data_IF_630687267479
#
_entry.id   IF_630687267479
#
_cell.length_a   1.000
_cell.length_b   1.000
_cell.length_c   1.000
_cell.angle_alpha   90.00
_cell.angle_beta   90.00
_cell.angle_gamma   90.00
#
_symmetry.space_group_name_H-M   'P 1'
#
loop_
_entity.id
_entity.type
_entity.pdbx_description
1 polymer ?
#
# COMPACT_ATOMS: atom_id res chain seq x y z
N UNK A 1 -14.07 5.07 -2.65
CA UNK A 1 -13.85 6.28 -3.96
C UNK A 1 -13.87 5.25 -5.12
N UNK A 2 -14.92 5.41 -5.61
CA UNK A 2 -14.02 4.10 -7.30
C UNK A 2 -13.90 5.30 -8.07
N UNK A 3 -13.32 4.14 -8.98
CA UNK A 3 -12.53 4.32 -10.16
C UNK A 3 -12.41 5.40 -11.30
N UNK A 4 -14.18 5.88 -11.04
CA UNK A 4 -14.72 6.86 -12.12
C UNK A 4 -14.13 8.23 -10.91
N UNK A 5 -14.47 8.42 -9.68
CA UNK A 5 -14.03 9.55 -8.97
C UNK A 5 -12.37 9.95 -8.79
N UNK A 6 -12.25 8.63 -8.84
CA UNK A 6 -10.76 8.76 -9.41
C UNK A 6 -9.99 9.49 -10.66
N UNK A 7 -10.31 8.38 -11.71
CA UNK A 7 -10.10 9.38 -13.29
C UNK A 7 -10.81 10.70 -13.20
N UNK A 8 -11.37 11.09 -12.39
CA UNK A 8 -12.22 12.76 -12.57
C UNK A 8 -11.41 13.60 -11.94
N UNK A 9 -10.74 12.97 -10.34
CA UNK A 9 -10.03 13.90 -9.56
C UNK A 9 -8.72 14.01 -10.24
N UNK A 10 -8.42 12.89 -10.85
CA UNK A 10 -6.66 12.99 -11.59
C UNK A 10 -6.91 13.38 -13.04
N UNK A 11 -7.65 13.95 -13.38
CA UNK A 11 -8.27 14.02 -15.13
C UNK A 11 -6.84 13.94 -15.85
N UNK A 12 -6.00 14.86 -15.30
CA UNK A 12 -4.82 15.41 -15.90
C UNK A 12 -3.79 14.16 -16.07
N UNK A 13 -3.91 13.02 -15.54
CA UNK A 13 -3.31 11.61 -16.08
C UNK A 13 -4.01 10.86 -16.76
N UNK A 14 -3.15 10.02 -17.70
CA UNK A 14 -4.09 9.23 -18.27
C UNK A 14 -4.96 8.13 -17.45
N UNK A 15 -6.07 7.98 -17.91
CA UNK A 15 -7.08 6.81 -16.92
C UNK A 15 -6.27 5.40 -17.21
N UNK A 16 -5.30 5.17 -18.28
CA UNK A 16 -4.86 3.73 -18.05
C UNK A 16 -4.20 3.44 -16.99
N UNK A 17 -3.43 4.84 -16.76
CA UNK A 17 -2.30 4.23 -15.88
C UNK A 17 -3.21 4.60 -14.37
N UNK A 18 -3.99 5.14 -14.25
CA UNK A 18 -4.82 5.48 -13.21
C UNK A 18 -5.40 3.80 -12.43
N UNK A 19 -5.83 3.39 -13.45
CA UNK A 19 -6.53 1.75 -13.43
C UNK A 19 -5.53 0.65 -13.28
N UNK A 20 -4.18 1.20 -13.54
CA UNK A 20 -2.96 0.44 -13.42
C UNK A 20 -2.56 0.65 -12.15
N UNK A 21 -2.64 1.57 -11.62
CA UNK A 21 -2.09 1.41 -9.66
C UNK A 21 -3.09 1.15 -9.07
N UNK A 22 -4.40 1.79 -9.20
CA UNK A 22 -5.65 0.84 -8.46
C UNK A 22 -5.78 -0.78 -8.54
N UNK A 23 -5.39 -0.98 -9.47
CA UNK A 23 -5.51 -2.54 -9.54
C UNK A 23 -4.09 -2.86 -8.39
N UNK A 24 -2.96 -2.55 -8.85
CA UNK A 24 -1.87 -2.77 -8.12
C UNK A 24 -1.93 -2.73 -6.27
N UNK A 25 -2.88 -1.59 -6.03
CA UNK A 25 -3.33 -1.16 -4.93
C UNK A 25 -3.92 -2.14 -4.07
N UNK A 26 -4.86 -2.55 -4.98
CA UNK A 26 -6.15 -3.43 -4.86
C UNK A 26 -5.95 -5.15 -4.47
N UNK A 27 -5.18 -5.38 -5.69
CA UNK A 27 -4.30 -6.75 -5.74
C UNK A 27 -3.20 -7.21 -5.06
N UNK A 28 -2.47 -6.20 -4.83
CA UNK A 28 -1.44 -7.06 -3.87
C UNK A 28 -0.74 -6.14 -2.83
N UNK A 29 -1.29 -4.88 -2.22
CA UNK A 29 -0.84 -4.11 -1.09
C UNK A 29 -2.20 -4.12 -0.01
N UNK A 30 -3.10 -3.62 -1.07
CA UNK A 30 -4.07 -3.83 0.51
C UNK A 30 -4.48 -5.64 0.26
N UNK A 31 -3.72 -6.03 1.25
CA UNK A 31 -3.92 -8.10 1.24
C UNK A 31 -5.28 -8.17 2.06
N UNK A 32 -5.76 -7.37 2.69
CA UNK A 32 -6.97 -7.58 3.66
C UNK A 32 -8.10 -7.15 3.47
N UNK A 33 -7.96 -6.77 2.55
CA UNK A 33 -9.39 -5.73 1.30
C UNK A 33 -10.38 -4.90 2.59
N UNK A 34 -9.51 -3.87 3.12
CA UNK A 34 -10.13 -2.66 3.30
C UNK A 34 -9.70 -1.57 3.44
N UNK A 35 -9.36 -1.48 2.12
CA UNK A 35 -9.44 -0.48 1.27
C UNK A 35 -8.43 0.84 1.66
N UNK A 36 -7.15 0.19 2.34
CA UNK A 36 -6.43 1.13 2.82
C UNK A 36 -4.98 -0.32 3.27
N UNK A 37 -4.18 0.29 2.40
CA UNK A 37 -2.76 -0.69 3.33
C UNK A 37 -2.67 0.32 4.50
N UNK A 38 -2.25 -1.12 5.59
CA UNK A 38 -1.69 -0.74 6.77
C UNK A 38 -0.97 -1.69 7.30
N UNK A 39 0.31 -1.81 8.49
CA UNK A 39 1.05 -2.83 8.69
C UNK A 39 0.79 -3.85 8.58
N UNK A 40 -0.83 -4.32 8.86
CA UNK A 40 -1.56 -5.88 8.84
C UNK A 40 -1.56 -6.65 7.77
N UNK A 41 -1.41 -5.57 6.40
CA UNK A 41 -1.86 -6.32 5.33
C UNK A 41 -0.05 -7.11 4.89
N UNK A 42 1.01 -6.08 5.36
CA UNK A 42 2.27 -7.25 5.64
C UNK A 42 2.56 -7.86 6.48
N UNK A 43 1.94 -7.74 7.84
CA UNK A 43 1.77 -9.54 8.85
C UNK A 43 1.14 -10.50 8.17
N UNK A 44 0.25 -10.32 7.62
CA UNK A 44 -0.89 -11.12 6.57
C UNK A 44 -0.20 -11.27 5.83
N UNK A 45 1.09 -11.21 4.70
CA UNK A 45 1.73 -11.32 3.76
C UNK A 45 2.90 -11.91 4.03
N UNK A 46 3.41 -11.27 5.22
CA UNK A 46 4.66 -12.29 5.76
C UNK A 46 4.25 -13.35 6.79
N UNK A 47 2.90 -14.18 7.15
CA UNK A 47 2.31 -15.17 7.74
C UNK A 47 2.16 -16.02 6.77
N UNK A 48 1.53 -15.67 5.46
CA UNK A 48 1.13 -16.24 4.55
C UNK A 48 2.31 -16.93 3.93
N UNK A 49 3.85 -16.41 3.76
CA UNK A 49 5.44 -16.68 3.43
C UNK A 49 5.31 -17.65 4.22
N UNK A 50 5.11 -17.85 5.42
CA UNK A 50 5.64 -18.36 6.58
C UNK A 50 4.81 -19.88 6.60
N UNK A 51 3.50 -19.42 6.48
CA UNK A 51 2.69 -20.91 6.06
C UNK A 51 3.12 -21.59 5.29
N UNK A 52 3.41 -21.12 3.84
CA UNK A 52 3.77 -21.94 2.25
C UNK A 52 5.41 -22.50 2.46
N UNK A 53 6.22 -21.72 3.30
CA UNK A 53 7.60 -22.01 3.36
C UNK A 53 8.37 -22.68 4.15
N UNK A 54 7.40 -22.34 5.61
CA UNK A 54 7.91 -23.03 7.02
C UNK A 54 8.14 -21.86 7.61
N UNK A 55 7.38 -21.63 8.87
CA UNK A 55 7.50 -20.66 10.07
C UNK A 55 8.99 -20.70 11.05
N UNK A 56 9.47 -19.43 10.75
CA UNK A 56 10.30 -18.99 11.35
C UNK A 56 12.02 -19.87 10.16
N UNK A 57 11.41 -20.10 9.66
CA UNK A 57 12.62 -21.00 8.38
C UNK A 57 12.87 -19.42 7.30
N UNK A 58 14.60 -19.58 6.74
CA UNK A 58 15.37 -18.75 6.60
C UNK A 58 14.21 -17.52 5.29
N UNK A 59 13.78 -18.18 4.83
CA UNK A 59 12.54 -17.52 3.52
C UNK A 59 11.73 -16.76 4.74
N UNK A 60 11.12 -16.92 6.11
CA UNK A 60 10.14 -16.47 6.52
C UNK A 60 10.76 -15.40 7.55
N UNK A 61 11.98 -15.42 8.02
CA UNK A 61 12.66 -14.29 8.50
C UNK A 61 13.17 -13.31 7.97
N UNK A 62 13.70 -13.97 6.82
CA UNK A 62 13.85 -12.75 5.32
C UNK A 62 12.73 -12.20 4.86
N UNK A 63 11.48 -12.45 5.06
CA UNK A 63 10.30 -11.97 4.32
C UNK A 63 9.99 -11.11 5.85
N UNK A 64 10.03 -11.17 6.61
CA UNK A 64 9.75 -10.86 8.10
C UNK A 64 10.68 -9.02 7.99
N UNK A 65 12.26 -9.16 7.69
CA UNK A 65 12.90 -8.14 7.54
C UNK A 65 12.76 -7.20 6.36
N UNK A 66 12.69 -8.22 5.12
CA UNK A 66 12.74 -7.30 3.83
C UNK A 66 11.04 -6.32 4.08
N UNK A 67 10.16 -6.89 4.45
CA UNK A 67 8.36 -6.27 4.49
C UNK A 67 8.53 -5.10 5.45
N UNK A 68 9.26 -5.45 6.60
CA UNK A 68 8.83 -4.40 7.36
C UNK A 68 9.78 -3.26 6.90
N UNK A 69 11.07 -3.41 6.28
CA UNK A 69 12.08 -2.24 5.99
C UNK A 69 10.86 -1.29 4.91
N UNK A 70 10.05 -2.37 3.21
CA UNK A 70 9.64 -1.48 2.76
C UNK A 70 8.24 -0.61 3.50
N UNK A 71 7.66 -1.54 4.31
CA UNK A 71 6.60 -0.76 5.06
C UNK A 71 7.55 0.64 5.62
N UNK A 72 8.22 0.68 6.23
CA UNK A 72 8.74 1.66 6.87
C UNK A 72 9.33 2.94 5.44
N UNK A 73 10.19 2.44 4.61
CA UNK A 73 10.43 3.08 3.61
C UNK A 73 8.89 3.97 2.99
N UNK A 74 8.06 3.38 2.44
CA UNK A 74 6.11 3.50 2.16
C UNK A 74 6.05 4.64 3.27
N UNK A 75 5.98 4.27 4.31
CA UNK A 75 5.47 5.58 5.17
C UNK A 75 6.56 7.04 5.24
N UNK A 76 7.85 6.76 5.12
CA UNK A 76 8.81 7.62 5.22
C UNK A 76 8.90 8.86 4.09
N UNK A 77 8.64 7.70 2.83
CA UNK A 77 8.16 8.65 1.81
C UNK A 77 6.87 9.63 1.35
N UNK A 78 6.00 9.19 1.78
CA UNK A 78 4.75 9.93 2.44
C UNK A 78 4.61 10.72 3.56
N UNK A 79 5.79 10.47 4.00
CA UNK A 79 5.64 11.58 5.27
C UNK A 79 4.39 10.96 6.43
N UNK A 80 3.91 9.47 6.77
CA UNK A 80 3.30 9.15 7.52
C UNK A 80 3.68 8.58 8.72
N UNK A 81 2.53 7.95 10.37
CA UNK A 81 3.25 7.48 10.91
C UNK A 81 3.66 5.43 10.63
N UNK A 82 4.07 4.93 11.23
CA UNK A 82 4.48 3.25 11.40
C UNK A 82 2.58 2.67 11.54
N UNK A 83 2.07 3.31 12.20
CA UNK A 83 0.40 2.85 12.75
C UNK A 83 -0.51 3.81 11.82
N UNK A 84 -0.02 4.98 10.63
CA UNK A 84 -1.22 5.20 10.23
C UNK A 84 -1.47 4.39 8.96
N UNK A 85 -2.87 4.69 8.19
CA UNK A 85 -3.31 3.70 7.42
C UNK A 85 -3.15 4.63 5.93
N UNK A 86 -2.95 4.11 4.88
CA UNK A 86 -2.30 4.43 3.35
C UNK A 86 -4.04 4.30 2.80
N UNK A 87 -4.44 5.38 2.23
CA UNK A 87 -5.63 5.32 0.99
C UNK A 87 -5.27 5.72 -0.46
N UNK A 88 -5.82 4.85 -0.88
CA UNK A 88 -5.11 5.42 -3.15
C UNK A 88 -4.94 6.76 -2.84
N UNK A 89 -6.09 7.49 -2.38
CA UNK A 89 -6.42 8.99 -3.00
C UNK A 89 -5.54 9.92 -2.30
N UNK A 90 -4.71 9.48 -1.81
CA UNK A 90 -4.01 10.68 0.01
C UNK A 90 -3.43 11.93 -0.90
N UNK A 91 -2.65 11.64 -1.81
CA UNK A 91 -1.57 12.44 -2.61
C UNK A 91 -1.70 13.62 -3.14
N UNK A 92 -3.05 13.99 -3.66
CA UNK A 92 -3.95 15.26 -3.77
C UNK A 92 -3.70 16.63 -2.68
N UNK A 93 -4.16 15.96 -1.61
CA UNK A 93 -4.49 17.28 -0.42
C UNK A 93 -3.52 17.98 -0.23
N UNK A 94 -2.21 17.62 -0.45
CA UNK A 94 -0.85 18.07 0.22
C UNK A 94 -0.39 19.35 -0.86
N UNK A 95 -0.56 19.35 -1.63
CA UNK A 95 0.18 20.24 -2.84
C UNK A 95 -0.91 21.22 -3.09
N UNK A 96 -2.03 21.43 -2.63
CA UNK A 96 -3.00 22.93 -2.47
C UNK A 96 -2.87 23.45 -1.01
N UNK A 97 -1.67 23.54 -0.29
CA UNK A 97 -1.82 24.58 1.00
C UNK A 97 -1.11 25.84 0.17
N UNK A 98 -2.22 26.49 0.09
CA UNK A 98 -1.75 28.25 -0.41
C UNK A 98 -1.10 28.91 0.19
N UNK A 99 0.18 29.30 -0.07
CA UNK A 99 0.95 30.64 -0.22
C UNK A 99 0.35 31.79 0.13
#
# INVERSE_FOLDING_TARGET
MNLEDLCEKFSHVDPFLIKKWYYAFDTFFDFIGNDVIEWQDFEQLINAIGTVRGMEGEEHIAARKSLTDVWHSMCDEIHKDYSDKVSFALRYTLKKAPT
#
